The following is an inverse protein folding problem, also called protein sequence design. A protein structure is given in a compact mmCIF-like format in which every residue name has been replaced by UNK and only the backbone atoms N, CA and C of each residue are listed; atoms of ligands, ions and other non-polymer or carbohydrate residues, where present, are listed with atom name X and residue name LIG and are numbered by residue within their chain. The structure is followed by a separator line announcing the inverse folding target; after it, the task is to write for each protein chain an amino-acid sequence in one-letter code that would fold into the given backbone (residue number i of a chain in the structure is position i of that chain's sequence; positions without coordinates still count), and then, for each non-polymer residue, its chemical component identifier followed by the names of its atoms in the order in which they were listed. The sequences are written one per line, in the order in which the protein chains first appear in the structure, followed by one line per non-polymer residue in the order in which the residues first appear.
data_IF_297712216059
#
_entry.id   IF_297712216059
#
_cell.length_a   1.000
_cell.length_b   1.000
_cell.length_c   1.000
_cell.angle_alpha   90.00
_cell.angle_beta   90.00
_cell.angle_gamma   90.00
#
_symmetry.space_group_name_H-M   'P 1'
#
loop_
_entity.id
_entity.type
_entity.pdbx_description
1 polymer ?
#
# COMPACT_ATOMS: atom_id res chain seq x y z
N UNK A 1 45.75 5.92 60.72
CA UNK A 1 46.21 4.65 60.18
C UNK A 1 45.49 4.04 58.64
N UNK A 2 46.66 3.64 57.50
CA UNK A 2 46.84 2.72 56.52
C UNK A 2 45.49 3.25 55.58
N UNK A 3 46.17 3.92 54.72
CA UNK A 3 46.73 3.18 53.32
C UNK A 3 45.47 2.38 52.60
N UNK A 4 44.96 2.47 51.45
CA UNK A 4 45.81 2.10 49.87
C UNK A 4 44.56 1.97 49.30
N UNK A 5 45.50 2.50 47.32
CA UNK A 5 44.96 3.13 46.81
C UNK A 5 44.04 1.74 45.49
N UNK A 6 43.03 2.55 44.81
CA UNK A 6 43.17 1.75 43.71
C UNK A 6 41.96 2.64 42.67
N UNK A 7 42.58 3.42 41.28
CA UNK A 7 41.53 3.71 40.73
C UNK A 7 41.15 2.86 39.22
N UNK A 8 40.32 3.41 38.74
CA UNK A 8 39.99 2.01 37.55
C UNK A 8 38.56 3.22 36.74
N UNK A 9 39.17 3.78 35.85
CA UNK A 9 38.58 3.66 34.25
C UNK A 9 37.08 4.25 33.84
N UNK A 10 36.90 5.19 33.80
CA UNK A 10 35.76 5.66 32.98
C UNK A 10 35.41 4.70 31.92
N UNK A 11 34.36 3.72 32.20
CA UNK A 11 33.59 2.73 30.79
C UNK A 11 32.69 4.05 29.74
N UNK A 12 33.00 4.06 28.45
CA UNK A 12 32.19 3.94 27.74
C UNK A 12 30.90 3.20 27.64
N UNK A 13 29.67 4.03 27.57
CA UNK A 13 28.35 2.98 27.06
C UNK A 13 28.40 3.40 25.36
N UNK A 14 28.28 2.03 24.64
CA UNK A 14 28.81 1.61 23.13
C UNK A 14 27.14 1.96 22.83
N UNK A 15 27.11 2.80 21.64
CA UNK A 15 26.17 3.06 20.70
C UNK A 15 26.24 1.39 19.79
N UNK A 16 25.20 0.79 19.89
CA UNK A 16 24.90 0.66 18.58
C UNK A 16 23.14 0.61 18.52
N UNK A 17 23.20 1.22 16.99
CA UNK A 17 23.34 0.52 16.20
C UNK A 17 23.32 1.18 14.29
N UNK A 18 24.78 0.96 14.00
CA UNK A 18 25.11 2.53 12.51
C UNK A 18 25.26 0.84 11.68
N UNK A 19 25.63 -0.45 12.24
CA UNK A 19 25.98 -1.44 11.00
C UNK A 19 24.81 -2.40 10.63
N UNK A 20 23.35 -2.43 10.69
CA UNK A 20 22.53 -3.12 9.89
C UNK A 20 21.88 -2.13 8.15
N UNK A 21 21.94 -1.09 8.58
CA UNK A 21 21.61 0.16 7.42
C UNK A 21 22.79 0.17 6.32
N UNK A 22 23.87 -0.26 7.13
CA UNK A 22 25.07 -0.52 5.86
C UNK A 22 25.36 -1.87 4.81
N UNK A 23 24.80 -3.19 5.49
CA UNK A 23 24.50 -4.12 4.91
C UNK A 23 23.69 -4.45 3.93
N UNK A 24 22.57 -3.56 3.82
CA UNK A 24 20.94 -3.69 2.66
C UNK A 24 21.92 -2.91 1.74
N UNK A 25 22.41 -1.69 1.68
CA UNK A 25 22.74 -1.32 0.40
C UNK A 25 23.93 -1.52 0.08
N UNK A 26 24.95 -2.18 0.45
CA UNK A 26 26.00 -3.24 0.22
C UNK A 26 25.74 -4.52 -0.91
N UNK A 27 24.37 -4.99 -0.20
CA UNK A 27 23.57 -6.42 -0.85
C UNK A 27 22.97 -6.24 -1.85
N UNK A 28 22.18 -4.47 -2.32
CA UNK A 28 21.90 -4.21 -3.49
C UNK A 28 22.66 -3.72 -4.55
N UNK A 29 24.01 -3.44 -4.02
CA UNK A 29 24.83 -2.53 -4.92
C UNK A 29 25.98 -3.84 -5.68
N UNK A 30 25.38 -5.25 -4.89
CA UNK A 30 26.16 -6.36 -5.36
C UNK A 30 25.77 -6.71 -6.31
N UNK A 31 24.30 -6.95 -6.13
CA UNK A 31 23.26 -7.47 -7.30
C UNK A 31 23.01 -6.49 -8.91
N UNK A 32 23.66 -5.32 -8.42
CA UNK A 32 23.13 -4.38 -9.28
C UNK A 32 24.05 -4.87 -10.49
N UNK A 33 25.11 -4.74 -9.60
CA UNK A 33 26.63 -4.94 -10.70
C UNK A 33 26.94 -5.85 -11.65
N UNK A 34 26.25 -7.50 -11.02
CA UNK A 34 25.78 -8.33 -11.49
C UNK A 34 25.66 -9.14 -12.85
N UNK A 35 24.52 -7.94 -13.53
CA UNK A 35 23.76 -8.04 -14.41
C UNK A 35 23.80 -7.07 -15.79
N UNK A 36 24.78 -5.97 -15.45
CA UNK A 36 25.23 -5.45 -17.06
C UNK A 36 25.80 -5.86 -18.23
N UNK A 37 25.88 -7.30 -17.85
CA UNK A 37 27.12 -7.91 -19.44
C UNK A 37 26.20 -8.27 -20.33
N UNK A 38 25.19 -8.33 -20.42
CA UNK A 38 23.68 -9.20 -21.46
C UNK A 38 22.79 -8.31 -21.73
N UNK A 39 22.53 -7.18 -22.66
CA UNK A 39 22.30 -6.93 -23.45
C UNK A 39 22.05 -5.50 -24.30
N UNK A 40 22.08 -5.35 -25.35
CA UNK A 40 22.74 -4.05 -26.50
C UNK A 40 21.19 -4.13 -27.31
N UNK A 41 20.52 -3.52 -26.78
CA UNK A 41 18.89 -3.03 -27.65
C UNK A 41 18.53 -1.85 -27.21
N UNK A 42 18.71 -1.23 -28.50
CA UNK A 42 18.02 0.53 -28.88
C UNK A 42 16.43 0.52 -28.55
N UNK A 43 16.07 1.69 -27.56
CA UNK A 43 14.64 1.38 -27.16
C UNK A 43 14.23 3.13 -26.83
N UNK A 44 14.23 4.21 -27.53
CA UNK A 44 13.80 5.16 -27.18
C UNK A 44 11.99 5.52 -27.53
N UNK A 45 11.44 5.79 -25.89
CA UNK A 45 10.07 6.62 -25.94
C UNK A 45 9.91 7.03 -24.31
N UNK A 46 8.82 8.19 -24.72
CA UNK A 46 9.30 8.84 -23.58
C UNK A 46 8.58 8.32 -22.13
N UNK A 47 9.60 9.71 -21.20
CA UNK A 47 9.02 9.05 -19.88
C UNK A 47 7.80 9.45 -19.60
N UNK A 48 6.70 9.48 -19.33
CA UNK A 48 5.43 9.32 -18.79
C UNK A 48 5.34 9.22 -17.22
N UNK A 49 5.42 10.39 -16.04
CA UNK A 49 5.20 10.26 -14.79
C UNK A 49 4.04 9.63 -14.55
N UNK A 50 4.16 7.89 -13.81
CA UNK A 50 3.16 7.37 -13.55
C UNK A 50 3.31 6.55 -11.54
N UNK A 51 2.88 7.26 -10.55
CA UNK A 51 3.24 6.76 -9.36
C UNK A 51 2.51 4.88 -9.22
N UNK A 52 3.53 4.35 -8.76
CA UNK A 52 2.81 2.58 -9.23
C UNK A 52 1.02 2.65 -8.41
N UNK A 53 0.39 2.66 -9.02
CA UNK A 53 -1.22 1.91 -9.20
C UNK A 53 -1.26 0.42 -8.26
N UNK A 54 -1.24 0.19 -7.04
CA UNK A 54 -1.30 -1.29 -7.08
C UNK A 54 -2.97 -1.68 -7.27
N UNK A 55 -2.82 -2.52 -8.07
CA UNK A 55 -3.76 -3.44 -9.45
C UNK A 55 -4.49 -4.16 -8.15
N UNK A 56 -5.70 -3.84 -8.17
CA UNK A 56 -6.75 -4.54 -7.37
C UNK A 56 -6.75 -6.42 -7.55
N UNK A 57 -7.09 -6.86 -7.12
CA UNK A 57 -7.32 -8.55 -6.98
C UNK A 57 -7.74 -9.05 -7.86
N UNK A 58 -8.29 -9.40 -9.10
CA UNK A 58 -9.00 -10.08 -9.66
C UNK A 58 -9.47 -11.76 -8.96
N UNK A 59 -10.45 -11.40 -8.82
CA UNK A 59 -11.12 -12.66 -7.93
C UNK A 59 -11.18 -13.92 -9.00
N UNK A 60 -10.07 -14.92 -9.28
CA UNK A 60 -10.49 -15.80 -10.00
C UNK A 60 -11.70 -17.52 -9.40
N UNK A 61 -12.83 -17.25 -10.44
CA UNK A 61 -13.70 -18.22 -10.25
C UNK A 61 -12.88 -19.76 -9.98
N UNK A 62 -13.97 -20.16 -8.67
CA UNK A 62 -13.03 -21.69 -8.35
C UNK A 62 -14.25 -22.30 -8.64
N UNK A 63 -14.00 -23.71 -9.83
CA UNK A 63 -15.24 -24.63 -10.01
C UNK A 63 -14.95 -25.66 -8.76
N UNK A 64 -16.39 -26.21 -8.10
CA UNK A 64 -16.34 -26.96 -7.07
C UNK A 64 -16.56 -28.54 -7.57
N UNK A 65 -15.18 -29.40 -7.60
CA UNK A 65 -15.24 -30.96 -7.29
C UNK A 65 -13.90 -31.47 -7.18
N UNK A 66 -13.65 -31.80 -5.79
CA UNK A 66 -13.27 -32.75 -5.19
C UNK A 66 -12.97 -33.04 -3.49
N UNK A 67 -14.09 -33.50 -2.67
CA UNK A 67 -13.89 -34.37 -1.65
C UNK A 67 -12.68 -33.83 -0.70
N UNK A 68 -13.10 -33.40 0.39
CA UNK A 68 -12.93 -34.12 1.57
C UNK A 68 -11.88 -34.28 2.60
N UNK A 69 -11.54 -34.22 4.00
CA UNK A 69 -10.60 -34.54 4.65
C UNK A 69 -9.58 -33.85 5.49
N UNK A 70 -9.71 -33.03 6.13
CA UNK A 70 -9.27 -33.02 8.01
C UNK A 70 -9.40 -32.39 8.47
N UNK A 71 -9.07 -32.73 10.37
CA UNK A 71 -9.80 -32.12 11.06
C UNK A 71 -9.16 -30.73 11.77
N UNK A 72 -10.08 -30.05 12.80
CA UNK A 72 -9.32 -28.76 13.40
C UNK A 72 -8.90 -30.06 14.92
N UNK A 73 -7.87 -29.29 15.45
CA UNK A 73 -7.09 -29.32 16.89
C UNK A 73 -7.24 -27.68 16.79
N UNK A 74 -7.99 -26.84 18.43
CA UNK A 74 -7.68 -26.16 19.39
C UNK A 74 -6.68 -26.72 20.40
N UNK A 75 -6.03 -25.71 21.12
CA UNK A 75 -5.58 -26.05 22.06
C UNK A 75 -5.31 -24.16 22.76
N UNK A 76 -5.81 -24.08 23.87
CA UNK A 76 -5.82 -22.73 24.65
C UNK A 76 -5.36 -22.88 25.84
N UNK A 77 -4.34 -22.32 27.09
CA UNK A 77 -4.41 -22.14 28.03
C UNK A 77 -2.99 -22.95 29.08
N UNK A 78 -3.03 -21.87 30.25
CA UNK A 78 -2.73 -22.03 31.48
C UNK A 78 -1.10 -22.06 31.74
N UNK A 79 -0.27 -21.27 32.83
CA UNK A 79 -0.32 -21.01 34.39
C UNK A 79 0.71 -20.17 34.49
N UNK A 80 0.20 -18.44 34.75
CA UNK A 80 0.26 -18.17 36.22
C UNK A 80 1.39 -18.41 37.48
N UNK A 81 2.20 -17.73 38.45
CA UNK A 81 1.76 -16.61 39.03
C UNK A 81 2.79 -16.24 39.81
N UNK A 82 2.91 -15.25 40.31
CA UNK A 82 3.18 -14.27 41.74
C UNK A 82 3.43 -13.27 41.72
N UNK A 83 2.98 -12.17 42.26
CA UNK A 83 2.54 -11.98 43.45
C UNK A 83 3.45 -11.24 44.35
N UNK A 84 2.35 -10.37 45.27
CA UNK A 84 3.22 -9.43 46.49
C UNK A 84 3.60 -8.04 45.41
N UNK A 85 2.51 -7.05 45.44
CA UNK A 85 1.58 -5.89 47.33
C UNK A 85 2.89 -5.64 48.04
N UNK A 86 3.21 -3.98 47.67
CA UNK A 86 2.85 -2.83 48.75
C UNK A 86 2.28 -1.81 48.33
N UNK A 87 2.22 -1.00 49.49
CA UNK A 87 0.55 -0.10 49.98
C UNK A 87 1.53 1.42 50.37
N UNK A 88 1.07 1.92 50.37
CA UNK A 88 0.75 3.75 51.36
C UNK A 88 1.40 4.61 50.56
N UNK A 89 0.25 5.54 50.35
CA UNK A 89 -0.10 6.62 50.86
C UNK A 89 1.15 7.46 51.39
N UNK A 90 1.17 9.05 51.61
CA UNK A 90 -0.08 10.03 51.62
C UNK A 90 0.55 11.19 51.35
N UNK A 91 -0.21 12.20 50.82
CA UNK A 91 -0.97 13.33 50.91
C UNK A 91 -0.40 14.56 51.06
N UNK A 92 -0.57 15.80 50.60
CA UNK A 92 -0.76 17.49 50.91
C UNK A 92 0.09 18.03 50.99
N UNK A 93 -0.11 19.31 50.20
CA UNK A 93 0.12 20.93 50.34
C UNK A 93 1.12 21.56 50.23
N UNK A 94 0.48 22.94 49.53
CA UNK A 94 1.19 24.16 49.69
C UNK A 94 2.56 24.20 49.04
N UNK A 95 2.62 25.88 48.88
CA UNK A 95 2.42 26.76 48.43
C UNK A 95 3.13 28.16 47.85
N UNK A 96 3.12 29.13 46.57
CA UNK A 96 3.29 30.18 47.33
C UNK A 96 4.98 30.46 46.47
N UNK A 97 5.01 31.67 45.20
CA UNK A 97 5.62 32.34 45.36
C UNK A 97 6.91 32.79 44.48
N UNK A 98 6.75 34.31 43.63
CA UNK A 98 7.73 35.32 43.82
C UNK A 98 9.01 34.72 43.01
N UNK A 99 8.63 35.70 41.67
CA UNK A 99 9.21 36.34 41.55
C UNK A 99 10.64 36.82 40.51
N UNK A 100 10.63 37.56 39.14
CA UNK A 100 11.62 38.35 38.76
C UNK A 100 12.59 37.89 37.80
N UNK A 101 12.85 38.26 36.82
CA UNK A 101 12.76 39.21 35.94
C UNK A 101 13.86 39.25 35.31
N UNK A 102 13.89 40.41 33.52
CA UNK A 102 15.28 41.06 33.25
C UNK A 102 15.32 40.08 31.93
N UNK A 103 14.54 41.04 30.74
CA UNK A 103 15.18 42.29 29.90
C UNK A 103 16.52 41.63 29.16
N UNK A 104 16.39 41.92 28.09
CA UNK A 104 16.98 43.05 27.10
C UNK A 104 16.58 42.70 25.46
N UNK A 105 15.86 42.83 24.06
CA UNK A 105 15.83 43.70 23.59
C UNK A 105 17.22 44.31 22.95
N UNK A 106 17.33 44.61 21.08
CA UNK A 106 16.77 44.70 20.29
C UNK A 106 17.63 44.30 18.44
N UNK A 107 17.00 44.15 17.94
CA UNK A 107 17.39 45.41 16.53
C UNK A 107 18.30 45.10 15.30
N UNK A 108 17.42 45.41 14.33
CA UNK A 108 17.84 45.03 12.74
C UNK A 108 19.33 45.77 12.94
N UNK A 109 19.61 45.63 11.19
CA UNK A 109 19.78 46.72 10.00
C UNK A 109 19.89 46.22 9.07
N UNK A 110 20.46 47.04 8.01
CA UNK A 110 20.01 46.41 6.41
C UNK A 110 20.78 47.76 5.58
N UNK A 111 21.51 47.15 4.25
CA UNK A 111 22.13 48.31 3.45
C UNK A 111 22.11 47.37 1.80
N UNK A 112 22.27 48.14 0.91
CA UNK A 112 22.03 47.82 -0.46
C UNK A 112 23.05 47.71 -0.80
N UNK A 113 23.37 47.14 -2.58
CA UNK A 113 24.04 47.99 -3.88
C UNK A 113 23.32 46.85 -5.04
N UNK A 114 23.87 47.94 -6.20
CA UNK A 114 23.44 47.31 -7.96
C UNK A 114 24.33 46.99 -8.20
N UNK A 115 24.18 46.56 -9.87
CA UNK A 115 24.57 46.73 -10.95
C UNK A 115 25.24 45.41 -12.08
N UNK A 116 24.59 44.40 -12.78
CA UNK A 116 25.65 44.08 -14.35
C UNK A 116 24.66 43.01 -14.72
N UNK A 117 24.50 43.70 -16.01
CA UNK A 117 24.05 42.43 -17.22
C UNK A 117 24.32 41.23 -17.49
N UNK A 118 23.28 40.33 -18.37
CA UNK A 118 23.46 39.14 -18.77
C UNK A 118 24.27 39.02 -19.86
N UNK A 119 24.74 37.88 -20.23
CA UNK A 119 23.76 36.65 -21.31
C UNK A 119 24.13 35.29 -20.57
N UNK A 120 22.94 34.55 -21.08
CA UNK A 120 22.69 32.72 -21.51
C UNK A 120 24.15 32.15 -21.62
N UNK A 121 24.11 30.93 -20.63
CA UNK A 121 24.52 30.01 -21.07
C UNK A 121 23.84 28.88 -20.08
N UNK A 122 23.50 27.69 -21.66
CA UNK A 122 22.83 26.73 -21.62
C UNK A 122 23.99 25.82 -20.89
N UNK A 123 23.47 24.85 -19.62
CA UNK A 123 24.45 24.08 -19.12
C UNK A 123 23.89 22.61 -19.53
N UNK A 124 25.26 22.24 -20.21
CA UNK A 124 25.03 20.84 -20.98
C UNK A 124 25.42 19.85 -19.58
N UNK A 125 24.86 18.72 -19.89
CA UNK A 125 25.11 17.44 -19.03
C UNK A 125 26.66 17.43 -18.87
N UNK A 126 27.06 16.83 -17.50
CA UNK A 126 28.66 16.59 -17.78
C UNK A 126 28.34 14.81 -17.46
N UNK A 127 29.22 14.34 -18.52
CA UNK A 127 29.46 12.45 -18.56
C UNK A 127 30.42 12.34 -17.65
N UNK A 128 29.51 11.17 -17.37
CA UNK A 128 30.34 9.97 -16.46
C UNK A 128 31.53 9.84 -16.49
N UNK A 129 32.57 10.81 -15.47
CA UNK A 129 34.04 9.42 -15.72
C UNK A 129 34.16 9.17 -14.26
N UNK A 130 34.47 8.04 -14.19
CA UNK A 130 34.74 6.99 -13.33
C UNK A 130 35.67 7.06 -12.96
N UNK A 131 35.82 7.72 -11.22
CA UNK A 131 37.34 7.30 -10.23
C UNK A 131 36.52 7.14 -9.29
N UNK A 132 37.39 6.22 -8.42
CA UNK A 132 37.22 5.24 -7.72
C UNK A 132 38.17 5.59 -6.25
N UNK A 133 37.37 6.53 -5.73
CA UNK A 133 38.03 7.34 -4.52
C UNK A 133 37.07 7.92 -3.60
N UNK A 134 36.27 7.47 -2.52
CA UNK A 134 35.58 7.38 -1.56
C UNK A 134 36.26 8.26 -0.77
N UNK A 135 36.04 9.90 -1.30
CA UNK A 135 36.22 11.17 -0.33
C UNK A 135 34.38 11.20 -0.11
N UNK A 136 33.96 10.70 0.82
CA UNK A 136 32.78 11.67 2.08
C UNK A 136 32.84 13.31 1.64
N UNK A 137 31.92 13.67 0.29
CA UNK A 137 31.72 15.30 0.43
C UNK A 137 31.12 15.47 1.12
N UNK A 138 31.82 16.79 1.53
CA UNK A 138 31.49 17.40 2.42
C UNK A 138 30.24 18.36 1.95
N UNK A 139 29.19 17.80 2.56
CA UNK A 139 27.70 18.49 2.23
C UNK A 139 27.64 19.88 2.80
N UNK A 140 27.43 20.66 2.26
CA UNK A 140 27.69 21.39 2.85
C UNK A 140 26.18 22.25 3.11
N UNK A 141 25.42 21.46 4.28
CA UNK A 141 24.68 21.90 5.32
C UNK A 141 23.69 23.28 5.19
N UNK A 142 24.72 24.08 5.19
CA UNK A 142 24.50 25.38 4.95
C UNK A 142 23.82 26.04 3.39
N UNK A 143 24.71 25.64 2.38
CA UNK A 143 24.33 25.74 1.09
C UNK A 143 22.88 24.99 0.71
N UNK A 144 22.49 23.69 1.34
CA UNK A 144 21.23 22.89 1.01
C UNK A 144 20.29 23.90 2.36
N UNK A 145 20.56 24.28 3.29
CA UNK A 145 19.02 25.14 3.93
C UNK A 145 19.03 26.35 3.08
N UNK A 146 20.43 27.20 2.51
CA UNK A 146 20.09 28.17 1.82
C UNK A 146 19.09 27.83 0.38
N UNK A 147 19.60 27.08 -0.27
CA UNK A 147 18.37 26.30 -1.82
C UNK A 147 17.10 26.00 -1.28
N UNK A 148 16.75 25.24 0.37
CA UNK A 148 15.34 25.03 0.70
C UNK A 148 14.69 26.59 0.96
N UNK A 149 15.27 27.49 1.28
CA UNK A 149 14.79 28.21 1.80
C UNK A 149 14.55 29.45 0.70
N UNK A 150 15.66 29.21 -0.11
CA UNK A 150 15.41 30.12 -1.83
C UNK A 150 13.67 29.48 -2.35
N UNK A 151 13.90 28.07 -2.23
CA UNK A 151 12.91 27.45 -3.52
C UNK A 151 11.33 27.52 -2.55
N UNK A 152 11.10 27.81 -1.14
CA UNK A 152 10.32 28.35 -0.44
C UNK A 152 9.48 29.39 -0.44
N UNK A 153 10.64 30.51 -0.57
CA UNK A 153 10.44 32.29 -0.72
C UNK A 153 10.01 32.35 -2.40
N UNK A 154 10.76 31.27 -3.35
CA UNK A 154 9.93 31.40 -4.72
C UNK A 154 8.52 30.99 -4.61
N UNK A 155 8.38 30.09 -3.93
CA UNK A 155 7.28 29.27 -4.15
C UNK A 155 5.83 29.90 -3.56
N UNK A 156 6.26 31.14 -2.56
CA UNK A 156 5.11 32.03 -1.85
C UNK A 156 5.58 33.10 -2.35
N UNK A 157 6.25 33.68 -2.73
CA UNK A 157 6.51 34.88 -4.29
C UNK A 157 5.07 34.31 -5.49
N UNK A 158 4.85 33.11 -6.06
CA UNK A 158 3.93 33.02 -7.02
C UNK A 158 2.54 33.15 -6.30
N UNK A 159 1.72 33.90 -6.52
CA UNK A 159 0.32 34.48 -6.66
C UNK A 159 -0.45 32.94 -6.86
N UNK A 160 -0.28 32.00 -6.52
CA UNK A 160 -1.62 31.03 -6.89
C UNK A 160 -2.44 31.39 -6.22
N UNK A 161 -3.89 31.34 -6.80
CA UNK A 161 -4.81 31.41 -6.63
C UNK A 161 -5.72 29.86 -6.20
N UNK A 162 -5.90 30.34 -5.02
CA UNK A 162 -6.60 29.71 -3.66
C UNK A 162 -7.92 28.41 -4.46
N UNK A 163 -7.52 27.69 -5.27
CA UNK A 163 -8.82 26.85 -5.82
C UNK A 163 -8.98 25.89 -5.36
N UNK A 164 -10.32 25.78 -4.96
CA UNK A 164 -10.87 24.21 -4.46
C UNK A 164 -10.52 22.82 -5.18
N UNK A 165 -9.76 21.86 -4.71
CA UNK A 165 -10.03 20.47 -5.10
C UNK A 165 -11.31 20.16 -5.39
N UNK A 166 -11.12 19.22 -6.67
CA UNK A 166 -11.87 19.03 -6.93
C UNK A 166 -12.67 17.28 -7.04
N UNK A 167 -11.88 16.84 -5.85
CA UNK A 167 -12.26 15.47 -5.07
C UNK A 167 -11.43 15.28 -3.82
N UNK A 168 -11.56 14.15 -2.70
CA UNK A 168 -10.59 14.38 -1.80
C UNK A 168 -11.80 15.37 -0.84
N UNK A 169 -12.59 16.20 -0.80
CA UNK A 169 -13.12 17.40 -0.31
C UNK A 169 -14.65 16.81 0.73
N UNK A 170 -14.70 17.36 1.93
CA UNK A 170 -15.48 16.19 2.63
C UNK A 170 -16.86 17.58 2.60
N UNK A 171 -17.53 17.02 2.32
CA UNK A 171 -18.55 17.83 1.75
C UNK A 171 -19.77 18.40 2.68
N UNK A 172 -20.39 17.29 3.50
CA UNK A 172 -21.32 17.15 4.35
C UNK A 172 -20.89 16.12 5.40
N UNK A 173 -21.57 16.05 6.70
CA UNK A 173 -21.41 15.15 8.09
C UNK A 173 -23.19 15.02 8.60
N UNK A 174 -23.54 14.11 8.48
CA UNK A 174 -24.78 13.97 9.35
C UNK A 174 -24.68 13.12 10.47
N UNK A 175 -24.88 12.79 11.52
CA UNK A 175 -25.02 12.39 12.74
C UNK A 175 -26.83 12.28 13.03
N UNK A 176 -26.43 10.88 13.80
CA UNK A 176 -28.39 10.52 14.23
C UNK A 176 -28.02 9.47 15.35
N UNK A 177 -28.64 10.27 16.46
CA UNK A 177 -28.48 9.19 17.92
C UNK A 177 -26.96 9.65 18.17
N UNK A 178 -26.41 10.29 18.18
CA UNK A 178 -25.09 10.68 18.39
C UNK A 178 -24.55 11.43 19.11
N UNK A 179 -23.72 10.79 20.35
CA UNK A 179 -23.54 11.74 21.45
C UNK A 179 -24.81 12.40 22.21
N UNK A 180 -24.81 13.50 22.13
CA UNK A 180 -26.02 14.58 22.98
C UNK A 180 -26.70 15.12 21.92
N UNK A 181 -26.85 14.60 20.35
CA UNK A 181 -27.44 15.02 19.17
C UNK A 181 -28.63 13.43 18.80
N UNK A 182 -30.00 13.54 18.44
CA UNK A 182 -31.04 13.62 18.23
C UNK A 182 -30.92 13.10 16.75
N UNK A 183 -30.59 14.35 15.93
CA UNK A 183 -30.28 14.77 14.46
C UNK A 183 -29.10 16.16 14.60
N UNK A 184 -27.98 15.98 13.31
CA UNK A 184 -27.67 16.50 13.65
C UNK A 184 -26.75 16.75 11.90
N UNK A 185 -26.59 18.34 11.43
CA UNK A 185 -26.22 18.01 10.26
C UNK A 185 -25.48 19.54 9.98
N UNK A 186 -24.28 19.13 9.36
CA UNK A 186 -23.43 20.17 9.05
C UNK A 186 -22.80 20.51 7.11
N UNK A 187 -23.20 21.15 6.72
CA UNK A 187 -22.73 20.91 5.39
C UNK A 187 -20.74 21.96 5.39
N UNK A 188 -19.96 21.45 4.83
CA UNK A 188 -18.33 22.46 4.53
C UNK A 188 -18.33 22.88 3.59
N UNK A 189 -17.65 23.66 3.21
CA UNK A 189 -17.21 24.56 2.17
C UNK A 189 -16.10 23.81 2.09
N UNK A 190 -15.67 24.25 0.85
CA UNK A 190 -14.18 23.01 0.12
C UNK A 190 -13.00 23.44 0.62
N UNK A 191 -12.49 24.37 1.51
CA UNK A 191 -11.47 24.79 1.52
C UNK A 191 -11.45 25.18 3.47
N UNK A 192 -11.63 26.09 3.76
CA UNK A 192 -11.55 26.81 5.06
C UNK A 192 -12.94 26.51 6.06
N UNK A 193 -13.04 26.11 7.24
CA UNK A 193 -14.60 25.68 7.59
C UNK A 193 -14.83 26.44 9.15
N UNK A 194 -14.72 27.49 9.43
CA UNK A 194 -15.10 27.98 10.87
C UNK A 194 -16.01 27.58 11.31
N UNK A 195 -16.22 26.57 12.44
CA UNK A 195 -17.17 25.71 13.40
C UNK A 195 -17.50 26.90 14.37
N UNK A 196 -18.49 27.09 14.59
CA UNK A 196 -18.31 28.12 16.12
C UNK A 196 -19.90 27.67 16.89
N UNK A 197 -19.62 27.99 18.38
CA UNK A 197 -20.74 27.90 19.11
C UNK A 197 -20.49 27.47 20.54
N UNK A 198 -21.25 27.45 21.30
CA UNK A 198 -21.32 27.27 22.81
C UNK A 198 -21.10 26.08 23.35
N UNK A 199 -20.28 26.11 24.08
CA UNK A 199 -20.14 24.71 25.34
C UNK A 199 -21.07 23.52 25.02
N UNK A 200 -20.56 22.52 24.83
CA UNK A 200 -21.81 21.22 24.65
C UNK A 200 -23.00 21.61 23.47
N UNK A 201 -22.38 22.39 22.73
CA UNK A 201 -23.49 22.75 21.27
C UNK A 201 -22.96 21.54 20.20
N UNK A 202 -21.96 20.51 20.29
CA UNK A 202 -21.96 19.33 19.33
C UNK A 202 -20.59 19.93 18.45
N UNK A 203 -19.37 20.48 18.96
CA UNK A 203 -18.59 21.03 17.96
C UNK A 203 -17.47 19.96 17.67
N UNK A 204 -17.03 19.61 18.85
CA UNK A 204 -16.28 18.43 19.13
C UNK A 204 -16.58 17.00 18.35
N UNK A 205 -17.96 16.87 18.45
CA UNK A 205 -18.90 15.74 18.07
C UNK A 205 -18.33 15.53 16.33
N UNK A 206 -18.67 16.47 15.95
CA UNK A 206 -18.17 16.65 14.21
C UNK A 206 -17.09 15.78 14.10
N UNK A 207 -15.77 16.35 14.53
CA UNK A 207 -14.33 15.70 14.60
C UNK A 207 -14.94 14.48 14.62
N UNK A 208 -15.20 14.11 16.10
CA UNK A 208 -15.61 12.37 16.44
C UNK A 208 -16.14 11.77 15.18
N UNK A 209 -16.99 12.31 14.74
CA UNK A 209 -18.35 11.91 14.16
C UNK A 209 -17.34 11.20 12.51
N UNK A 210 -16.28 12.05 12.23
CA UNK A 210 -15.34 12.18 10.86
C UNK A 210 -14.39 10.93 11.78
N UNK A 211 -13.68 11.09 12.64
CA UNK A 211 -13.18 10.49 13.28
C UNK A 211 -13.59 8.21 12.83
N UNK A 212 -14.40 8.11 13.22
CA UNK A 212 -15.28 7.08 14.02
C UNK A 212 -16.19 7.04 12.01
N UNK A 213 -16.42 7.68 11.09
CA UNK A 213 -17.33 7.29 9.74
C UNK A 213 -16.14 7.07 8.89
N UNK A 214 -14.98 7.76 8.85
CA UNK A 214 -13.71 7.54 8.06
C UNK A 214 -13.02 6.19 8.33
N UNK A 215 -13.37 5.14 9.24
CA UNK A 215 -12.69 4.18 9.68
C UNK A 215 -11.62 4.29 11.01
N UNK A 216 -11.20 5.20 11.50
CA UNK A 216 -10.79 5.51 12.83
C UNK A 216 -11.13 4.72 13.71
N UNK A 217 -10.63 4.42 14.86
CA UNK A 217 -10.80 3.97 15.89
C UNK A 217 -11.42 4.22 17.01
N UNK A 218 -12.36 3.93 18.30
CA UNK A 218 -13.47 4.74 19.19
C UNK A 218 -11.65 5.57 20.10
N UNK A 219 -11.22 4.72 20.79
CA UNK A 219 -10.05 4.85 21.30
C UNK A 219 -9.19 6.28 20.98
N UNK A 220 -8.96 6.43 19.70
CA UNK A 220 -8.50 7.57 19.56
C UNK A 220 -9.12 8.78 19.20
N UNK A 221 -10.30 9.11 19.29
CA UNK A 221 -10.58 9.64 19.98
C UNK A 221 -10.83 10.22 21.15
N UNK A 222 -10.11 9.97 22.24
CA UNK A 222 -10.11 10.03 23.89
C UNK A 222 -11.64 10.46 24.49
N UNK A 223 -12.53 10.21 24.13
CA UNK A 223 -14.04 10.11 24.60
C UNK A 223 -14.46 8.73 24.85
N UNK A 224 -14.21 7.80 24.61
CA UNK A 224 -14.88 6.41 24.52
C UNK A 224 -14.26 5.28 24.16
N UNK A 225 -14.03 3.88 24.51
CA UNK A 225 -13.42 3.11 24.42
C UNK A 225 -13.98 2.56 23.02
N UNK A 226 -15.30 2.52 23.15
CA UNK A 226 -15.97 1.65 22.58
C UNK A 226 -17.33 2.24 21.55
N UNK A 227 -17.76 1.83 20.09
CA UNK A 227 -18.88 2.33 20.08
C UNK A 227 -19.75 2.93 20.46
N UNK A 228 -20.12 1.89 21.51
CA UNK A 228 -21.32 1.62 22.07
C UNK A 228 -21.44 3.25 22.68
N UNK A 229 -20.12 3.92 23.36
CA UNK A 229 -20.46 4.99 24.14
C UNK A 229 -20.80 6.18 23.53
N UNK A 230 -20.84 6.33 22.43
CA UNK A 230 -21.17 7.03 21.07
C UNK A 230 -22.12 7.18 20.93
N UNK A 231 -23.36 6.28 21.16
CA UNK A 231 -25.28 6.01 21.04
C UNK A 231 -25.46 7.24 22.28
N UNK A 232 -26.58 7.87 21.83
CA UNK A 232 -27.44 8.76 22.69
C UNK A 232 -27.78 8.52 23.36
N UNK A 233 -28.03 8.77 24.50
CA UNK A 233 -28.57 8.33 26.04
C UNK A 233 -29.98 8.23 25.37
N UNK A 234 -30.32 7.17 26.33
CA UNK A 234 -31.98 6.33 25.60
C UNK A 234 -32.10 6.00 24.75
N UNK A 235 -31.26 5.88 23.56
CA UNK A 235 -31.37 5.27 22.02
C UNK A 235 -30.35 4.26 22.09
N UNK A 236 -31.22 2.95 20.96
CA UNK A 236 -30.47 2.28 20.69
C UNK A 236 -29.16 1.62 19.30
N UNK A 237 -29.35 2.96 19.07
CA UNK A 237 -28.15 2.78 17.72
C UNK A 237 -27.90 4.10 17.69
N UNK A 238 -26.96 4.86 16.51
CA UNK A 238 -26.24 5.51 15.87
C UNK A 238 -26.03 5.45 14.84
N UNK A 239 -25.85 6.50 13.64
CA UNK A 239 -25.49 6.50 12.32
C UNK A 239 -24.69 7.82 12.19
N UNK A 240 -23.83 7.49 11.58
CA UNK A 240 -23.09 8.73 11.17
C UNK A 240 -22.94 8.45 9.39
N UNK A 241 -23.22 10.00 9.04
CA UNK A 241 -22.95 9.96 7.26
C UNK A 241 -21.94 10.81 7.20
N UNK A 242 -21.30 10.67 6.25
CA UNK A 242 -20.06 11.32 5.72
C UNK A 242 -20.05 11.41 3.96
N UNK A 243 -20.25 12.90 3.56
CA UNK A 243 -19.88 12.68 2.07
C UNK A 243 -19.03 13.47 1.42
N UNK A 244 -18.23 12.52 0.81
CA UNK A 244 -16.83 12.87 0.18
C UNK A 244 -17.24 13.59 -0.99
N UNK A 245 -16.48 14.38 -1.70
CA UNK A 245 -16.51 15.29 -3.06
C UNK A 245 -15.92 13.93 -3.95
N UNK A 246 -16.24 13.42 -5.29
CA UNK A 246 -15.60 12.81 -6.11
C UNK A 246 -15.61 13.18 -7.62
N UNK A 247 -15.48 14.40 -8.00
CA UNK A 247 -15.51 15.16 -9.26
C UNK A 247 -13.68 15.02 -9.57
N UNK A 248 -13.58 15.48 -10.89
CA UNK A 248 -12.19 15.60 -12.15
C UNK A 248 -11.97 14.70 -11.95
N UNK A 249 -10.44 14.71 -12.81
CA UNK A 249 -9.84 13.57 -13.39
C UNK A 249 -9.37 12.74 -12.35
N UNK A 250 -9.16 12.85 -11.26
CA UNK A 250 -8.61 12.26 -9.76
C UNK A 250 -10.02 11.95 -8.64
N UNK A 251 -11.05 11.70 -10.07
CA UNK A 251 -12.45 10.97 -9.09
C UNK A 251 -11.77 9.47 -8.83
N UNK A 252 -12.52 9.33 -7.61
CA UNK A 252 -12.32 7.42 -7.76
C UNK A 252 -13.69 6.61 -7.81
N UNK A 253 -13.07 5.41 -8.76
CA UNK A 253 -14.65 4.97 -9.70
C UNK A 253 -15.79 5.55 -9.96
N UNK A 254 -15.61 6.88 -10.80
CA UNK A 254 -16.39 7.70 -10.84
C UNK A 254 -18.02 7.55 -11.50
N UNK A 255 -17.65 5.98 -12.36
CA UNK A 255 -18.68 4.87 -12.99
C UNK A 255 -19.45 4.26 -12.11
N UNK A 256 -18.94 4.07 -10.56
CA UNK A 256 -19.56 3.39 -9.82
C UNK A 256 -20.37 4.19 -8.55
N UNK A 257 -19.31 5.40 -8.18
CA UNK A 257 -19.88 6.39 -7.21
C UNK A 257 -20.74 7.83 -7.73
N UNK A 258 -20.79 7.87 -9.04
CA UNK A 258 -20.65 9.50 -9.68
C UNK A 258 -20.07 10.59 -8.79
N UNK A 259 -20.83 11.81 -8.52
CA UNK A 259 -19.82 12.85 -8.22
C UNK A 259 -19.75 12.90 -6.61
N UNK A 260 -20.27 12.17 -5.67
CA UNK A 260 -19.77 12.52 -4.64
C UNK A 260 -20.25 10.81 -4.03
N UNK A 261 -19.01 10.01 -2.95
CA UNK A 261 -19.06 9.56 -2.22
C UNK A 261 -19.87 9.14 -0.49
N UNK A 262 -20.72 8.49 -0.39
CA UNK A 262 -21.41 8.94 0.51
C UNK A 262 -21.29 7.28 1.97
N UNK A 263 -20.11 7.77 2.69
CA UNK A 263 -19.55 6.69 3.80
C UNK A 263 -20.60 7.16 4.66
N UNK A 264 -21.67 5.30 5.51
CA UNK A 264 -22.46 5.61 6.60
C UNK A 264 -21.71 4.45 7.23
N UNK A 265 -21.66 4.74 8.58
CA UNK A 265 -21.47 4.19 9.56
C UNK A 265 -22.80 4.00 10.75
N UNK A 266 -23.04 2.60 10.78
CA UNK A 266 -23.73 2.33 11.60
C UNK A 266 -23.64 1.49 12.91
N UNK A 267 -24.15 1.50 14.12
CA UNK A 267 -23.29 1.36 15.18
C UNK A 267 -24.65 1.09 16.32
N UNK A 268 -24.93 -0.44 16.89
CA UNK A 268 -25.88 -0.51 17.90
C UNK A 268 -25.54 -0.55 19.33
N UNK A 269 -25.86 -0.44 20.38
CA UNK A 269 -25.74 -0.81 21.84
C UNK A 269 -25.01 -1.81 21.78
N UNK A 270 -25.99 -3.81 21.39
CA UNK A 270 -25.87 -4.47 21.02
C UNK A 270 -24.73 -5.15 20.55
N UNK A 271 -23.85 -4.14 20.02
CA UNK A 271 -22.33 -4.14 19.90
C UNK A 271 -22.20 -4.54 18.33
N UNK A 272 -23.41 -4.99 17.33
CA UNK A 272 -23.69 -4.59 16.08
C UNK A 272 -23.05 -3.39 15.47
N UNK A 273 -21.99 -3.63 14.71
CA UNK A 273 -21.01 -2.20 13.68
C UNK A 273 -21.20 -2.50 12.06
N UNK A 274 -21.09 -1.82 11.57
CA UNK A 274 -20.89 -1.89 9.91
C UNK A 274 -21.13 -0.16 8.97
N UNK A 275 -20.15 -0.82 7.99
CA UNK A 275 -20.21 0.42 7.10
C UNK A 275 -21.20 0.00 5.80
N UNK A 276 -21.83 1.16 5.14
CA UNK A 276 -22.40 1.41 4.05
C UNK A 276 -21.43 2.31 2.86
N UNK A 277 -21.24 1.44 1.64
CA UNK A 277 -20.38 3.08 1.30
C UNK A 277 -21.88 3.31 -0.26
N UNK A 278 -21.80 4.34 -0.15
CA UNK A 278 -22.77 4.57 -0.92
C UNK A 278 -22.55 5.40 -2.62
N UNK A 279 -23.35 5.47 -3.57
CA UNK A 279 -23.06 6.41 -4.61
C UNK A 279 -23.64 7.74 -4.55
N UNK A 280 -23.39 8.42 -5.09
CA UNK A 280 -24.29 9.59 -5.19
C UNK A 280 -25.49 9.76 -5.43
N UNK A 281 -26.11 8.32 -5.98
CA UNK A 281 -28.12 8.28 -6.34
C UNK A 281 -28.01 7.58 -5.20
N UNK A 282 -27.15 7.26 -4.02
CA UNK A 282 -28.16 6.38 -2.81
C UNK A 282 -27.64 5.19 -2.94
N UNK A 283 -27.43 4.51 -3.82
CA UNK A 283 -27.07 2.85 -4.09
C UNK A 283 -25.93 2.82 -3.24
N UNK A 284 -26.19 1.59 -2.23
CA UNK A 284 -25.06 0.90 -1.75
C UNK A 284 -24.22 -0.08 -2.91
N UNK A 285 -22.66 0.40 -2.82
CA UNK A 285 -21.88 -0.28 -3.51
C UNK A 285 -21.05 -1.35 -2.81
N UNK A 286 -20.91 -0.91 -1.89
CA UNK A 286 -20.22 -1.95 -0.63
C UNK A 286 -20.57 -1.72 0.49
N UNK A 287 -20.48 -2.46 1.24
CA UNK A 287 -20.23 -2.81 2.84
C UNK A 287 -18.92 -2.97 3.83
N UNK A 288 -17.68 -3.20 2.65
CA UNK A 288 -16.22 -3.56 3.62
C UNK A 288 -15.96 -2.75 3.61
N UNK A 289 -15.00 -2.73 4.95
CA UNK A 289 -14.01 -1.76 5.69
C UNK A 289 -13.07 -1.95 4.89
N UNK A 290 -12.43 -2.88 3.68
CA UNK A 290 -11.66 -2.77 2.86
C UNK A 290 -11.76 -1.99 2.03
N UNK A 291 -13.04 -1.72 1.51
CA UNK A 291 -13.38 -0.46 0.51
C UNK A 291 -13.47 0.73 1.11
N UNK A 292 -13.52 0.70 2.10
CA UNK A 292 -13.38 2.19 2.75
C UNK A 292 -11.88 2.73 3.16
N UNK A 293 -11.00 1.58 3.17
CA UNK A 293 -9.64 1.93 3.79
C UNK A 293 -9.19 2.37 2.35
N UNK A 294 -9.39 1.35 1.22
CA UNK A 294 -9.27 2.03 -0.45
C UNK A 294 -9.50 3.35 -0.19
N UNK A 295 -10.86 3.77 -0.47
CA UNK A 295 -11.00 5.31 -0.54
C UNK A 295 -10.33 6.16 0.09
N UNK A 296 -10.03 5.70 1.29
CA UNK A 296 -9.20 7.06 2.47
C UNK A 296 -8.10 7.23 2.14
N UNK A 297 -7.43 5.94 1.62
CA UNK A 297 -6.05 5.57 1.33
C UNK A 297 -5.37 6.12 -0.16
N UNK A 298 -6.55 6.13 -1.12
CA UNK A 298 -6.47 7.02 -2.45
C UNK A 298 -6.56 8.84 -2.16
N UNK A 299 -7.40 8.83 -1.55
CA UNK A 299 -8.01 10.39 -1.31
C UNK A 299 -6.54 11.21 -0.41
N UNK A 300 -5.88 10.18 0.48
CA UNK A 300 -4.98 10.51 1.35
C UNK A 300 -5.55 10.92 2.63
N UNK A 301 -6.81 9.96 3.12
CA UNK A 301 -7.30 10.96 4.17
C UNK A 301 -7.11 10.39 5.38
N UNK A 302 -6.11 10.93 6.13
CA UNK A 302 -4.97 9.89 7.20
C UNK A 302 -5.64 10.52 8.53
N UNK A 303 -6.84 9.79 9.27
CA UNK A 303 -7.83 10.66 10.02
C UNK A 303 -6.96 9.61 11.18
N UNK A 304 -6.00 8.63 11.34
CA UNK A 304 -5.51 8.34 12.39
C UNK A 304 -3.88 9.64 12.80
N UNK A 305 -4.12 9.60 11.87
CA UNK A 305 -2.29 10.74 11.65
C UNK A 305 -2.61 11.95 12.90
N UNK A 306 -2.21 12.15 13.67
CA UNK A 306 -2.37 12.95 15.12
C UNK A 306 -1.80 14.42 14.55
N UNK A 307 -1.24 14.39 13.47
CA UNK A 307 -1.05 16.31 12.94
C UNK A 307 -2.16 16.68 12.02
N UNK A 308 -2.90 15.56 11.25
CA UNK A 308 -4.14 16.04 10.73
C UNK A 308 -5.08 15.92 11.70
N UNK A 309 -5.43 15.19 12.43
CA UNK A 309 -6.66 15.45 13.38
C UNK A 309 -6.32 15.32 14.74
N UNK A 310 -6.23 16.74 15.02
CA UNK A 310 -5.77 17.23 16.48
C UNK A 310 -6.98 17.36 17.15
N UNK A 311 -7.14 16.20 18.01
CA UNK A 311 -8.47 16.67 19.13
C UNK A 311 -8.20 17.57 20.62
N UNK A 312 -8.85 18.02 20.75
CA UNK A 312 -8.83 18.92 22.03
C UNK A 312 -7.63 18.11 23.22
N UNK A 313 -7.44 17.41 23.59
CA UNK A 313 -7.07 16.11 24.69
C UNK A 313 -4.97 16.15 23.98
N UNK A 314 -5.29 15.94 22.59
CA UNK A 314 -4.00 15.57 22.01
C UNK A 314 -3.71 16.89 21.85
N UNK A 315 -4.13 17.89 21.69
CA UNK A 315 -3.16 19.14 21.40
C UNK A 315 -3.05 19.59 23.40
N UNK A 316 -3.73 19.70 24.07
CA UNK A 316 -3.65 19.54 25.17
C UNK A 316 -1.96 18.62 25.91
N UNK A 317 -2.31 17.42 25.39
CA UNK A 317 -1.52 16.63 25.52
C UNK A 317 0.51 17.09 25.14
N UNK A 318 0.07 17.35 24.05
CA UNK A 318 1.40 17.94 23.22
C UNK A 318 2.22 18.72 23.81
N UNK A 319 1.15 20.03 23.94
CA UNK A 319 2.28 21.30 24.72
C UNK A 319 2.23 21.26 25.96
N UNK A 320 1.71 20.65 27.18
CA UNK A 320 1.70 20.63 28.55
C UNK A 320 2.42 19.23 29.19
N UNK A 321 2.70 18.23 28.28
CA UNK A 321 2.95 16.62 28.98
C UNK A 321 3.63 16.18 27.97
N UNK A 322 4.80 16.15 27.13
CA UNK A 322 5.22 15.68 26.09
C UNK A 322 6.63 15.72 26.16
N UNK A 323 7.19 14.43 26.66
CA UNK A 323 8.73 14.39 26.86
C UNK A 323 9.08 14.65 25.36
N UNK A 324 10.50 14.73 25.47
CA UNK A 324 11.25 14.76 24.18
C UNK A 324 11.13 13.72 22.98
N UNK A 325 11.15 12.80 24.14
CA UNK A 325 11.11 11.10 22.81
C UNK A 325 9.60 11.08 22.13
N UNK A 326 9.01 11.33 23.36
CA UNK A 326 7.12 11.39 22.86
C UNK A 326 6.91 11.93 21.59
N UNK A 327 7.99 13.51 21.86
CA UNK A 327 7.56 14.58 20.52
C UNK A 327 8.19 13.71 19.04
N UNK A 328 9.17 13.38 19.58
CA UNK A 328 9.43 12.20 18.15
C UNK A 328 9.14 11.64 17.65
N UNK A 329 7.98 10.46 18.63
CA UNK A 329 7.88 9.01 18.16
C UNK A 329 6.15 10.33 17.47
N UNK A 330 5.56 11.51 17.79
CA UNK A 330 4.45 12.21 17.05
C UNK A 330 4.81 12.54 15.85
N UNK A 331 6.13 13.17 15.71
CA UNK A 331 7.00 13.55 14.74
C UNK A 331 7.26 11.93 13.64
N UNK A 332 7.40 11.03 14.08
CA UNK A 332 7.70 10.28 13.21
C UNK A 332 6.30 9.65 12.68
N UNK A 333 5.28 9.35 13.39
CA UNK A 333 3.91 9.18 13.05
C UNK A 333 3.18 9.95 12.43
N UNK A 334 3.52 11.31 12.83
CA UNK A 334 3.38 12.64 11.73
C UNK A 334 3.14 12.58 10.15
N UNK A 335 4.85 12.80 9.81
CA UNK A 335 5.62 12.43 9.19
C UNK A 335 5.26 11.24 8.12
N UNK A 336 4.81 10.19 8.93
CA UNK A 336 4.42 9.03 8.25
C UNK A 336 5.34 7.82 7.88
N UNK A 337 6.57 8.66 8.67
CA UNK A 337 8.13 7.55 8.42
C UNK A 337 8.24 6.09 9.12
N UNK A 338 7.11 5.85 10.07
CA UNK A 338 6.97 4.80 10.65
C UNK A 338 6.23 3.80 9.44
N UNK A 339 5.48 4.45 9.06
CA UNK A 339 4.36 3.33 7.62
C UNK A 339 5.29 3.14 6.91
N UNK A 340 6.43 4.22 5.91
CA UNK A 340 7.23 3.94 5.15
C UNK A 340 8.50 2.86 5.41
N UNK A 341 8.66 2.90 6.70
CA UNK A 341 9.59 1.45 7.36
C UNK A 341 8.85 0.55 6.95
N UNK A 342 7.56 0.57 7.29
CA UNK A 342 7.01 -0.92 7.31
C UNK A 342 6.80 -1.30 5.86
N UNK A 343 5.93 -0.29 5.22
CA UNK A 343 5.98 -0.27 3.65
C UNK A 343 7.15 -1.16 3.08
N UNK A 344 8.46 -0.64 3.34
CA UNK A 344 9.90 -1.17 2.79
C UNK A 344 10.11 -2.20 3.48
N UNK A 345 9.68 -3.00 4.71
CA UNK A 345 9.72 -4.47 5.21
C UNK A 345 8.64 -5.21 4.40
N UNK A 346 7.71 -4.73 4.07
CA UNK A 346 6.26 -5.32 2.93
C UNK A 346 7.12 -5.69 1.79
N UNK A 347 7.73 -4.56 1.24
CA UNK A 347 7.47 -4.60 -0.05
C UNK A 347 9.15 -5.61 -0.09
N UNK A 348 10.74 -6.07 0.69
CA UNK A 348 11.33 -6.88 0.67
C UNK A 348 10.71 -7.89 0.91
N UNK A 349 10.02 -8.40 1.52
CA UNK A 349 9.03 -9.80 2.25
C UNK A 349 8.34 -9.95 0.32
N UNK A 350 7.95 -8.84 -0.26
CA UNK A 350 7.25 -9.75 -1.51
C UNK A 350 8.37 -9.73 -2.32
N UNK A 351 9.54 -9.11 -2.40
CA UNK A 351 10.41 -8.97 -3.62
C UNK A 351 10.78 -10.98 -3.42
N UNK A 352 10.96 -11.12 -2.01
CA UNK A 352 12.09 -12.67 -1.77
C UNK A 352 10.46 -13.55 -2.26
N UNK A 353 9.72 -13.08 -1.85
CA UNK A 353 8.23 -13.95 -2.67
C UNK A 353 8.29 -14.18 -4.01
N UNK A 354 8.19 -13.11 -4.48
CA UNK A 354 8.49 -13.30 -5.67
C UNK A 354 9.54 -13.79 -6.48
N UNK A 355 11.07 -13.86 -5.92
CA UNK A 355 11.73 -14.32 -6.68
C UNK A 355 12.12 -15.93 -6.72
N UNK A 356 11.12 -16.53 -5.28
CA UNK A 356 11.43 -18.06 -5.14
C UNK A 356 10.02 -18.34 -5.58
N UNK A 357 8.92 -17.79 -6.33
CA UNK A 357 8.03 -18.05 -7.30
C UNK A 357 8.34 -17.94 -8.58
N UNK A 358 9.46 -17.36 -9.32
CA UNK A 358 10.13 -17.07 -10.64
C UNK A 358 10.89 -18.31 -10.83
N UNK A 359 11.80 -17.95 -9.52
CA UNK A 359 12.46 -19.87 -9.50
C UNK A 359 12.04 -20.89 -10.21
N UNK A 360 10.65 -21.57 -9.47
CA UNK A 360 9.76 -22.48 -9.26
C UNK A 360 9.35 -22.42 -11.09
N UNK A 361 8.87 -20.85 -11.70
CA UNK A 361 8.19 -21.16 -12.68
C UNK A 361 9.11 -21.51 -13.84
N UNK A 362 10.52 -21.35 -13.70
CA UNK A 362 11.56 -21.00 -14.47
C UNK A 362 11.91 -22.73 -14.35
N UNK A 363 11.88 -23.51 -13.51
CA UNK A 363 11.81 -25.41 -13.62
C UNK A 363 10.13 -25.54 -14.25
N UNK A 364 9.45 -24.87 -13.83
CA UNK A 364 8.18 -25.53 -14.76
C UNK A 364 8.23 -25.51 -16.13
N UNK A 365 8.09 -24.23 -16.68
CA UNK A 365 8.62 -23.80 -18.08
C UNK A 365 10.09 -24.87 -18.88
N UNK A 366 11.13 -25.54 -18.02
CA UNK A 366 11.74 -26.52 -18.59
C UNK A 366 11.11 -27.79 -18.64
N UNK A 367 10.08 -28.01 -17.92
CA UNK A 367 9.53 -29.50 -17.66
C UNK A 367 8.33 -29.66 -19.21
N UNK A 368 7.77 -28.37 -19.01
CA UNK A 368 6.96 -28.30 -20.28
C UNK A 368 7.58 -27.98 -21.69
N UNK A 369 8.67 -27.88 -21.44
CA UNK A 369 9.32 -27.72 -23.27
C UNK A 369 9.36 -29.22 -23.17
N UNK A 370 10.25 -29.97 -22.38
CA UNK A 370 10.64 -31.31 -22.54
C UNK A 370 9.59 -32.04 -23.06
N UNK A 371 8.29 -31.84 -22.23
CA UNK A 371 6.67 -32.60 -22.41
C UNK A 371 6.51 -32.21 -23.38
N UNK A 372 6.68 -30.68 -24.02
CA UNK A 372 6.23 -30.38 -25.64
C UNK A 372 7.28 -31.25 -26.46
N UNK A 373 8.56 -31.14 -25.96
CA UNK A 373 9.44 -32.07 -27.16
C UNK A 373 9.00 -33.14 -27.21
N UNK A 374 8.43 -33.55 -26.13
CA UNK A 374 8.16 -35.36 -26.19
C UNK A 374 7.09 -35.57 -26.98
N UNK A 375 5.98 -34.90 -26.92
CA UNK A 375 4.53 -35.11 -27.43
C UNK A 375 5.06 -34.43 -29.17
N UNK A 376 5.97 -33.78 -29.33
CA UNK A 376 6.19 -33.28 -30.93
C UNK A 376 6.69 -34.75 -31.17
N UNK A 377 7.82 -35.59 -30.82
CA UNK A 377 8.37 -36.64 -31.27
C UNK A 377 7.20 -37.64 -31.32
N UNK A 378 6.36 -37.88 -30.61
CA UNK A 378 5.39 -39.05 -30.35
C UNK A 378 4.36 -38.53 -31.64
N UNK A 379 3.96 -37.24 -31.60
CA UNK A 379 3.54 -36.56 -33.32
C UNK A 379 3.94 -37.29 -34.37
N UNK A 380 5.24 -36.72 -34.91
CA UNK A 380 6.07 -36.96 -35.83
C UNK A 380 6.23 -38.66 -35.79
N UNK A 381 6.05 -39.72 -34.94
CA UNK A 381 6.33 -41.27 -34.79
C UNK A 381 4.91 -41.37 -35.46
N UNK A 382 3.86 -40.86 -35.14
CA UNK A 382 2.20 -40.82 -35.45
C UNK A 382 2.34 -40.44 -37.21
N UNK A 383 2.63 -39.72 -37.60
CA UNK A 383 2.39 -39.41 -38.80
C UNK A 383 3.09 -40.74 -39.86
N UNK A 384 4.52 -40.88 -39.73
CA UNK A 384 5.58 -41.95 -39.82
C UNK A 384 4.76 -43.22 -39.83
N UNK A 385 3.68 -43.41 -38.74
CA UNK A 385 3.63 -45.13 -38.78
C UNK A 385 2.24 -44.79 -39.95
N UNK A 386 1.15 -43.60 -40.15
CA UNK A 386 0.22 -43.53 -41.15
C UNK A 386 0.73 -43.27 -42.25
N UNK A 387 1.66 -42.95 -42.73
CA UNK A 387 2.41 -43.26 -43.94
C UNK A 387 2.77 -44.61 -44.29
N UNK A 388 3.06 -45.41 -43.52
CA UNK A 388 3.58 -46.96 -43.62
C UNK A 388 2.28 -47.35 -43.55
N UNK A 389 1.26 -47.58 -42.82
CA UNK A 389 -0.24 -47.97 -43.00
C UNK A 389 -0.73 -47.47 -44.35
N UNK A 390 -0.77 -46.47 -45.00
CA UNK A 390 -1.33 -46.21 -46.04
C UNK A 390 -0.21 -47.72 -47.35
N UNK A 391 0.77 -47.23 -47.09
CA UNK A 391 1.61 -48.33 -47.98
C UNK A 391 1.32 -49.67 -47.83
N UNK A 392 0.88 -50.19 -46.39
CA UNK A 392 0.35 -51.92 -46.39
C UNK A 392 -1.04 -51.52 -47.04
N UNK A 393 -2.04 -51.07 -46.58
CA UNK A 393 -3.13 -50.88 -47.71
C UNK A 393 -3.03 -50.57 -49.29
N UNK A 394 -1.65 -49.53 -49.23
CA UNK A 394 -1.74 -50.35 -51.05
C UNK A 394 -1.30 -51.44 -51.46
N UNK A 395 -0.09 -52.24 -51.24
CA UNK A 395 0.13 -53.30 -51.32
C UNK A 395 -0.80 -54.51 -50.91
N UNK A 396 -1.41 -54.37 -50.30
CA UNK A 396 -2.58 -55.11 -50.29
C UNK A 396 -3.74 -55.64 -50.99
N UNK A 397 -3.66 -54.38 -51.29
CA UNK A 397 -4.60 -53.69 -52.78
C UNK A 397 -4.20 -54.54 -53.99
N UNK A 398 -2.50 -53.96 -54.35
CA UNK A 398 -2.04 -54.87 -55.29
C UNK A 398 -2.26 -56.33 -55.28
N UNK A 399 -1.75 -56.82 -54.29
CA UNK A 399 -1.85 -58.63 -53.86
C UNK A 399 -3.13 -58.88 -54.32
N UNK A 400 -4.28 -58.15 -54.10
CA UNK A 400 -5.67 -58.80 -54.11
C UNK A 400 -5.56 -58.51 -55.84
N UNK A 401 -5.00 -57.79 -56.50
CA UNK A 401 -5.27 -57.36 -58.46
C UNK A 401 -4.84 -58.44 -58.50
N UNK A 402 -2.95 -58.88 -58.04
CA UNK A 402 -2.64 -60.15 -58.76
C UNK A 402 -3.24 -61.32 -58.80
N UNK A 403 -4.24 -61.59 -57.58
CA UNK A 403 -4.94 -62.92 -57.31
C UNK A 403 -6.21 -63.03 -58.40
N UNK A 404 -6.69 -61.75 -59.02
CA UNK A 404 -7.87 -61.67 -59.85
C UNK A 404 -7.18 -61.56 -61.00
N UNK A 405 -5.96 -61.60 -61.37
CA UNK A 405 -5.18 -61.53 -62.79
C UNK A 405 -4.67 -63.25 -62.65
N UNK A 406 -4.53 -63.69 -61.56
CA UNK A 406 -4.26 -65.14 -62.09
C UNK A 406 -5.50 -65.96 -62.28
N UNK A 407 -6.23 -65.82 -61.59
CA UNK A 407 -7.57 -66.51 -61.56
C UNK A 407 -8.08 -66.22 -63.11
N UNK A 408 -8.02 -64.83 -63.65
CA UNK A 408 -8.26 -64.86 -65.09
C UNK A 408 -7.52 -65.61 -66.15
N UNK A 409 -6.17 -65.67 -65.73
CA UNK A 409 -5.29 -66.27 -66.28
C UNK A 409 -5.98 -67.73 -66.51
N UNK A 410 -6.13 -68.15 -65.45
CA UNK A 410 -6.57 -69.76 -65.30
C UNK A 410 -8.10 -69.91 -65.65
N UNK A 411 -9.00 -69.26 -65.97
CA UNK A 411 -10.19 -69.01 -66.81
C UNK A 411 -10.44 -69.29 -68.18
N UNK A 412 -9.25 -68.20 -68.48
CA UNK A 412 -8.58 -67.97 -69.76
C UNK A 412 -8.20 -69.22 -70.49
N UNK A 413 -7.06 -69.96 -69.66
CA UNK A 413 -6.81 -71.06 -70.02
C UNK A 413 -7.86 -72.20 -69.90
N UNK A 414 -8.72 -72.37 -69.58
CA UNK A 414 -9.71 -73.30 -69.19
C UNK A 414 -10.80 -73.07 -70.64
N UNK A 415 -11.37 -71.74 -70.73
CA UNK A 415 -11.73 -71.25 -71.26
C UNK A 415 -11.49 -71.43 -73.00
N UNK A 416 -10.38 -71.58 -73.31
CA UNK A 416 -9.59 -72.14 -74.42
C UNK A 416 -9.67 -73.15 -74.59
N UNK A 417 -9.87 -74.13 -73.27
CA UNK A 417 -9.99 -75.94 -73.47
C UNK A 417 -11.28 -76.47 -74.12
N UNK A 418 -12.11 -75.42 -73.71
CA UNK A 418 -13.75 -75.71 -73.65
C UNK A 418 -13.98 -75.17 -75.38
N UNK A 419 -13.02 -74.37 -75.82
CA UNK A 419 -13.89 -73.86 -77.68
C UNK A 419 -13.00 -75.09 -78.42
N UNK A 420 -11.91 -76.01 -77.87
CA UNK A 420 -11.14 -77.02 -78.36
C UNK A 420 -12.46 -78.25 -78.41
N UNK A 421 -13.45 -78.09 -77.76
CA UNK A 421 -14.29 -79.47 -77.46
C UNK A 421 -15.88 -79.50 -78.25
N UNK A 422 -15.63 -78.66 -79.03
CA UNK A 422 -17.34 -78.13 -80.10
C UNK A 422 -16.39 -77.79 -81.28
N UNK A 423 -16.73 -79.26 -81.77
CA UNK A 423 -16.53 -79.82 -83.39
C UNK A 423 -17.05 -81.05 -83.46
#
# INVERSE_FOLDING_TARGET
MKSLSRGSTMRSVPYATRHEFTNNEKRLTQHLLGTQNNCTGNWDLPFLSMAPIKRSRVDQHYDPSSSALRKKVRTSDVLTARGASDSDSDSDDDAANSSNSDMYDSAAESASERNGADPAHTPHDPAFESDSQLVEPDIDEDAIERRASQYIQKKFSQNIENVPAEHGIIERVDCYNFMCHEHFSVDLGPLINFIVGKNGSGKSAILTALTLCLGGKASVTNRGQSLKSFIKEGKDSATIVVRIKNQGDSAYNPNEFGNSIIIERHFSRNGSSGFKIKSSSGRVVSTKKSELDSITDYFALQIDNPMNVLSQDMARQFLSSSSPSEKYKFFVKGVQLEQLDQDYRLLEESIDQTEAKLSIHLDQIKDLETNRNNARAKLALSDKNETMRARVRNLRAQMAWVQVEEQEKVQSRCVRCTTCGSY
#
